data_IF_700630973010
#
_entry.id   IF_700630973010
#
_cell.length_a   1.000
_cell.length_b   1.000
_cell.length_c   1.000
_cell.angle_alpha   90.00
_cell.angle_beta   90.00
_cell.angle_gamma   90.00
#
_symmetry.space_group_name_H-M   'P 1'
#
loop_
_entity.id
_entity.type
_entity.pdbx_description
1 polymer ?
#
# COMPACT_ATOMS: atom_id res chain seq x y z
N UNK A 1 2.90 -3.65 20.94
CA UNK A 1 3.15 -4.71 19.92
C UNK A 1 1.45 -4.46 19.75
N UNK A 2 0.75 -5.13 20.07
CA UNK A 2 -0.47 -5.20 19.18
C UNK A 2 -0.90 -3.64 18.64
N UNK A 3 -1.10 -2.95 19.51
CA UNK A 3 -1.77 -1.70 19.07
C UNK A 3 -0.62 -1.18 18.16
N UNK A 4 0.43 -1.13 17.69
CA UNK A 4 1.40 -0.55 16.62
C UNK A 4 1.29 -1.09 15.57
N UNK A 5 0.95 -2.48 15.50
CA UNK A 5 0.60 -3.22 13.72
C UNK A 5 -0.89 -2.80 13.87
N UNK A 6 -1.71 -2.80 14.91
CA UNK A 6 -3.07 -2.51 14.35
C UNK A 6 -3.01 -0.94 13.89
N UNK A 7 -2.16 -0.04 13.89
CA UNK A 7 -1.67 1.95 13.65
C UNK A 7 -1.55 1.85 12.47
N UNK A 8 -0.71 0.87 12.41
CA UNK A 8 0.64 0.59 11.60
C UNK A 8 -0.36 0.51 10.12
N UNK A 9 -1.22 -0.85 10.22
CA UNK A 9 -2.35 -1.16 9.38
C UNK A 9 -3.42 -0.44 8.80
N UNK A 10 -3.75 0.24 9.83
CA UNK A 10 -4.70 1.06 9.11
C UNK A 10 -4.47 2.53 8.84
N UNK A 11 -3.26 2.66 9.19
CA UNK A 11 -2.48 4.08 8.04
C UNK A 11 -2.21 3.63 6.98
N UNK A 12 -1.28 2.39 6.84
CA UNK A 12 -1.28 1.89 5.49
C UNK A 12 -2.24 1.97 4.84
N UNK A 13 -3.85 1.40 5.34
CA UNK A 13 -4.84 1.49 4.29
C UNK A 13 -4.99 2.60 3.66
N UNK A 14 -5.28 3.58 4.89
CA UNK A 14 -5.60 4.92 4.42
C UNK A 14 -4.58 5.79 3.80
N UNK A 15 -3.65 5.23 3.77
CA UNK A 15 -2.34 6.04 2.64
C UNK A 15 -2.45 5.49 1.12
N UNK A 16 -2.69 4.22 1.43
CA UNK A 16 -2.86 3.64 -0.57
C UNK A 16 -4.93 4.64 -0.68
N UNK A 17 -5.59 4.45 0.38
CA UNK A 17 -6.77 5.11 -0.40
C UNK A 17 -6.41 6.86 -0.96
N UNK A 18 -5.62 7.07 -0.17
CA UNK A 18 -5.39 8.65 -0.07
C UNK A 18 -4.44 8.51 -1.73
N UNK A 19 -3.44 7.54 -1.84
CA UNK A 19 -2.32 7.77 -2.86
C UNK A 19 -2.99 7.40 -4.54
N UNK A 20 -4.38 6.19 -4.42
CA UNK A 20 -5.34 6.06 -5.02
C UNK A 20 -5.64 7.19 -5.50
N UNK A 21 -6.62 8.02 -4.90
CA UNK A 21 -7.41 9.08 -5.04
C UNK A 21 -6.77 10.33 -5.46
N UNK A 22 -5.13 10.33 -5.48
CA UNK A 22 -4.47 11.04 -5.94
C UNK A 22 -4.25 11.21 -7.38
N UNK A 23 -4.01 9.56 -7.51
CA UNK A 23 -3.95 9.35 -9.08
C UNK A 23 -5.08 9.47 -10.06
N UNK A 24 -6.04 9.53 -9.25
CA UNK A 24 -7.47 9.93 -10.14
C UNK A 24 -7.77 11.22 -9.95
N UNK A 25 -7.59 12.11 -9.09
CA UNK A 25 -7.98 13.53 -9.27
C UNK A 25 -6.32 14.60 -9.85
N UNK A 26 -5.14 13.85 -9.31
CA UNK A 26 -4.40 14.82 -9.42
C UNK A 26 -3.16 13.69 -10.15
N UNK A 27 -3.01 13.42 -11.83
CA UNK A 27 -2.34 11.96 -11.94
C UNK A 27 -1.14 12.50 -12.18
N UNK A 28 -0.58 14.33 -12.39
CA UNK A 28 0.57 14.37 -12.88
C UNK A 28 1.24 14.43 -11.51
N UNK A 29 0.77 15.02 -10.47
CA UNK A 29 1.69 14.95 -9.29
C UNK A 29 2.05 13.89 -8.45
N UNK A 30 0.40 12.89 -8.52
CA UNK A 30 1.14 11.63 -7.99
C UNK A 30 1.92 11.10 -8.91
N UNK A 31 1.82 11.05 -10.10
CA UNK A 31 3.30 10.43 -11.11
C UNK A 31 4.60 10.97 -10.64
N UNK A 32 4.76 12.18 -10.22
CA UNK A 32 6.01 13.38 -9.82
C UNK A 32 6.47 12.45 -8.86
N UNK A 33 5.56 12.28 -7.57
CA UNK A 33 5.96 11.97 -5.68
C UNK A 33 5.98 10.28 -5.96
N UNK A 34 5.52 10.06 -6.90
CA UNK A 34 6.01 8.44 -7.36
C UNK A 34 7.60 8.22 -7.84
N UNK A 35 8.03 9.36 -8.18
CA UNK A 35 9.32 9.10 -9.19
C UNK A 35 9.28 8.68 -10.24
N UNK A 36 8.36 8.37 -11.24
CA UNK A 36 8.34 8.33 -12.13
C UNK A 36 7.65 9.67 -13.23
N UNK A 37 8.11 9.29 -14.85
CA UNK A 37 7.45 10.69 -15.40
C UNK A 37 7.30 10.12 -17.07
N UNK A 38 5.99 10.03 -17.37
CA UNK A 38 5.87 9.46 -18.33
C UNK A 38 5.25 10.80 -18.90
N UNK A 39 5.24 10.89 -20.36
CA UNK A 39 4.72 11.54 -21.38
C UNK A 39 3.20 11.10 -21.89
N UNK A 40 2.32 11.67 -21.16
CA UNK A 40 1.03 11.39 -21.18
C UNK A 40 0.45 11.59 -22.98
N UNK A 41 0.92 12.80 -23.13
CA UNK A 41 0.01 14.11 -23.91
C UNK A 41 -1.75 13.87 -23.89
N UNK A 42 -1.97 14.26 -22.35
CA UNK A 42 -3.55 14.22 -22.11
C UNK A 42 -4.04 13.01 -21.72
N UNK A 43 -3.73 12.03 -22.09
CA UNK A 43 -4.24 10.43 -21.64
C UNK A 43 -3.29 9.82 -20.41
N UNK A 44 -4.54 9.69 -19.04
CA UNK A 44 -4.58 9.57 -17.73
C UNK A 44 -5.03 8.42 -17.92
N UNK A 45 -5.07 7.34 -18.33
CA UNK A 45 -5.80 5.81 -18.33
C UNK A 45 -4.93 5.11 -17.26
N UNK A 46 -3.58 5.68 -17.79
CA UNK A 46 -3.12 4.30 -16.54
C UNK A 46 -2.99 5.22 -15.36
N UNK A 47 -2.98 5.80 -14.84
CA UNK A 47 -3.01 6.24 -13.70
C UNK A 47 -4.38 6.23 -13.27
N UNK A 48 -5.13 6.46 -13.87
CA UNK A 48 -6.90 5.99 -13.20
C UNK A 48 -6.58 4.68 -13.29
N UNK A 49 -6.42 3.86 -13.60
CA UNK A 49 -6.38 2.18 -13.20
C UNK A 49 -5.19 2.10 -12.46
N UNK A 50 -4.31 2.67 -12.30
CA UNK A 50 -3.73 3.03 -10.99
C UNK A 50 -3.90 3.13 -9.65
N UNK A 51 -4.07 4.02 -9.96
CA UNK A 51 -5.48 5.04 -8.65
C UNK A 51 -6.45 3.74 -8.27
N UNK A 52 -6.84 3.22 -8.73
CA UNK A 52 -8.25 2.69 -8.44
C UNK A 52 -8.09 1.23 -7.80
N UNK A 53 -6.76 0.73 -7.89
CA UNK A 53 -6.44 -0.34 -7.42
C UNK A 53 -5.45 -0.56 -6.51
N UNK A 54 -4.52 1.28 -6.14
CA UNK A 54 -4.41 1.43 -4.84
C UNK A 54 -5.32 1.66 -4.05
N UNK A 55 -6.36 2.61 -4.16
CA UNK A 55 -7.78 2.91 -3.23
C UNK A 55 -8.22 1.22 -3.29
N UNK A 56 -8.72 0.64 -4.06
CA UNK A 56 -9.12 -0.83 -3.21
C UNK A 56 -8.04 -1.53 -2.83
N UNK A 57 -6.87 -1.75 -2.97
CA UNK A 57 -5.75 -2.37 -1.61
C UNK A 57 -5.48 -1.90 -0.38
N UNK A 58 -6.09 -0.52 -0.73
CA UNK A 58 -6.16 0.07 0.62
C UNK A 58 -7.81 0.06 1.39
N UNK A 59 -8.63 -0.11 0.52
CA UNK A 59 -9.86 -0.27 1.34
C UNK A 59 -10.16 -1.88 1.44
N UNK A 60 -9.76 -2.43 1.29
CA UNK A 60 -9.42 -4.50 1.49
C UNK A 60 -8.77 -4.65 3.13
N UNK A 61 -7.81 -3.57 2.99
CA UNK A 61 -6.80 -3.75 4.76
C UNK A 61 -7.81 -2.95 5.94
N UNK A 62 -8.56 -1.77 5.10
CA UNK A 62 -9.04 -0.91 6.44
C UNK A 62 -10.86 -2.27 6.60
N UNK A 63 -11.18 -2.53 5.76
CA UNK A 63 -12.48 -3.42 6.03
C UNK A 63 -11.96 -4.48 6.98
N UNK A 64 -10.53 -5.38 6.82
CA UNK A 64 -10.08 -6.73 7.47
C UNK A 64 -9.66 -6.25 8.69
N UNK A 65 -9.31 -5.19 8.62
CA UNK A 65 -8.96 -4.41 9.79
C UNK A 65 -9.75 -4.40 11.08
N UNK A 66 -11.19 -3.47 10.57
CA UNK A 66 -12.22 -3.08 11.15
C UNK A 66 -13.58 -4.60 11.71
N UNK A 67 -13.79 -5.61 10.39
CA UNK A 67 -13.81 -6.95 10.62
C UNK A 67 -12.99 -7.91 11.70
N UNK A 68 -12.34 -7.37 12.34
CA UNK A 68 -11.10 -8.64 12.63
C UNK A 68 -10.77 -9.91 12.05
N UNK A 69 -10.45 -9.51 10.65
CA UNK A 69 -10.35 -10.74 10.11
C UNK A 69 -8.75 -11.18 9.34
N UNK A 70 -7.98 -11.15 11.02
CA UNK A 70 -6.69 -10.43 10.85
C UNK A 70 -6.07 -11.88 10.49
N UNK A 71 -6.69 -12.75 10.36
CA UNK A 71 -5.70 -13.95 9.23
C UNK A 71 -5.50 -13.55 7.73
N UNK A 72 -6.97 -13.63 7.55
CA UNK A 72 -6.97 -12.50 6.14
C UNK A 72 -5.96 -11.39 5.41
N UNK A 73 -6.48 -10.60 7.09
CA UNK A 73 -5.31 -9.58 6.42
C UNK A 73 -3.66 -10.25 6.36
N UNK A 74 -3.27 -10.44 6.89
CA UNK A 74 -2.17 -11.46 7.49
C UNK A 74 -1.89 -11.96 5.38
N UNK A 75 -2.61 -12.24 5.62
CA UNK A 75 -2.38 -12.92 3.47
C UNK A 75 -2.24 -11.72 2.97
N UNK A 76 -3.39 -11.22 3.27
CA UNK A 76 -3.32 -10.22 2.22
C UNK A 76 -2.29 -8.59 2.13
N UNK A 77 -1.53 -8.59 3.37
CA UNK A 77 -0.21 -8.38 3.35
C UNK A 77 0.71 -8.38 3.20
N UNK A 78 0.83 -10.03 3.47
CA UNK A 78 2.16 -10.63 2.48
C UNK A 78 1.94 -10.89 1.17
N UNK A 79 1.14 -11.15 0.39
CA UNK A 79 0.99 -11.27 -0.96
C UNK A 79 1.19 -9.55 -1.56
N UNK A 80 0.67 -8.93 -0.57
CA UNK A 80 0.45 -7.60 -1.17
C UNK A 80 1.77 -6.28 -1.39
N UNK A 81 2.38 -7.51 -0.46
CA UNK A 81 3.86 -6.93 -0.73
C UNK A 81 4.85 -6.93 -1.92
N UNK A 82 3.69 -7.98 -2.74
CA UNK A 82 4.54 -7.95 -4.29
C UNK A 82 4.34 -6.34 -4.65
N UNK A 83 3.27 -5.71 -4.41
CA UNK A 83 3.45 -4.73 -5.22
C UNK A 83 4.19 -3.71 -4.80
N UNK A 84 4.62 -3.16 -3.80
CA UNK A 84 5.47 -2.56 -3.47
C UNK A 84 6.96 -2.62 -3.92
N UNK A 85 7.33 -4.34 -3.54
CA UNK A 85 8.59 -4.43 -4.55
C UNK A 85 8.68 -3.94 -6.39
N UNK A 86 7.31 -4.74 -6.73
CA UNK A 86 7.62 -4.61 -7.80
C UNK A 86 7.68 -2.53 -8.41
N UNK A 87 6.93 -1.85 -7.59
CA UNK A 87 7.05 -0.75 -7.87
C UNK A 87 8.44 -0.01 -7.51
N UNK A 88 8.98 -0.32 -6.45
CA UNK A 88 10.77 -0.29 -6.20
C UNK A 88 11.23 -0.38 -7.22
N UNK A 89 10.91 -2.03 -7.97
CA UNK A 89 12.00 -1.66 -9.43
C UNK A 89 11.59 -1.81 -10.52
N UNK A 90 10.40 -0.79 -10.54
CA UNK A 90 9.68 0.04 -11.91
C UNK A 90 10.97 1.62 -11.53
N UNK A 91 10.35 1.90 -9.89
CA UNK A 91 11.10 3.33 -9.97
C UNK A 91 12.81 3.55 -9.81
N UNK A 92 13.36 2.21 -9.60
CA UNK A 92 14.99 2.10 -9.61
C UNK A 92 15.43 2.11 -11.04
N UNK A 93 14.84 1.67 -11.99
CA UNK A 93 14.93 1.41 -13.59
C UNK A 93 14.34 2.60 -14.36
N UNK A 94 13.75 3.68 -13.60
CA UNK A 94 13.96 4.87 -14.14
C UNK A 94 14.86 5.66 -14.70
N UNK A 95 15.64 6.43 -15.74
CA UNK A 95 16.74 6.82 -15.49
C UNK A 95 16.86 8.28 -15.13
N UNK A 96 15.75 8.83 -14.55
CA UNK A 96 15.76 9.98 -13.76
C UNK A 96 15.36 9.59 -12.28
N UNK A 97 15.56 8.63 -11.93
CA UNK A 97 15.20 8.29 -10.44
C UNK A 97 16.06 9.03 -9.27
N UNK A 98 15.54 9.40 -8.00
CA UNK A 98 16.05 9.90 -6.84
C UNK A 98 15.91 8.72 -5.98
N UNK A 99 17.04 8.67 -5.24
CA UNK A 99 17.11 7.77 -3.82
C UNK A 99 15.87 8.12 -3.24
N UNK A 100 15.63 9.14 -3.12
CA UNK A 100 14.73 9.49 -2.21
C UNK A 100 12.88 8.98 -2.48
N UNK A 101 12.47 8.76 -3.55
CA UNK A 101 11.47 7.92 -3.73
C UNK A 101 11.19 6.75 -3.74
N UNK A 102 12.23 5.87 -3.28
CA UNK A 102 12.62 4.51 -3.31
C UNK A 102 11.95 4.25 -1.45
N UNK A 103 11.99 5.42 -0.64
CA UNK A 103 12.04 5.00 0.92
C UNK A 103 10.31 4.67 0.60
N UNK A 104 9.69 5.39 0.50
CA UNK A 104 8.00 4.89 0.39
C UNK A 104 7.98 3.55 0.16
N UNK A 105 8.80 2.82 -0.95
CA UNK A 105 8.20 1.66 -1.50
C UNK A 105 8.82 0.33 -0.22
N UNK A 106 10.49 0.84 -0.04
CA UNK A 106 10.76 -0.22 0.82
C UNK A 106 10.11 -0.15 2.27
N UNK A 107 9.38 0.93 2.94
CA UNK A 107 8.56 0.63 4.13
C UNK A 107 7.38 -0.02 4.06
N UNK A 108 6.86 0.25 2.58
CA UNK A 108 5.82 -0.52 2.34
C UNK A 108 6.15 -1.73 2.32
N UNK A 109 6.77 -2.32 1.51
CA UNK A 109 7.27 -4.02 2.15
C UNK A 109 7.52 -4.45 3.15
N UNK A 110 8.30 -3.63 4.46
CA UNK A 110 8.67 -4.23 5.11
C UNK A 110 7.17 -4.04 6.46
N UNK A 111 6.75 -3.00 6.46
CA UNK A 111 5.28 -3.10 7.37
C UNK A 111 4.51 -4.08 6.38
N UNK A 112 4.49 -4.18 5.50
CA UNK A 112 3.81 -5.53 4.73
C UNK A 112 3.86 -6.95 5.29
N UNK A 113 5.60 -7.51 4.88
CA UNK A 113 6.33 -8.37 6.10
C UNK A 113 5.73 -8.27 7.26
N UNK A 114 6.46 -7.66 7.75
CA UNK A 114 6.52 -7.73 9.48
C UNK A 114 4.79 -7.83 9.74
N UNK A 115 3.95 -6.88 9.35
CA UNK A 115 2.73 -6.70 10.09
C UNK A 115 1.85 -8.04 9.64
N UNK A 116 2.05 -8.84 8.24
CA UNK A 116 1.78 -9.64 7.66
C UNK A 116 2.17 -11.11 8.39
N UNK A 117 3.80 -11.64 9.03
CA UNK A 117 3.85 -12.31 9.78
C UNK A 117 3.17 -12.31 11.19
N UNK A 118 2.69 -11.22 11.63
CA UNK A 118 2.66 -10.42 12.70
C UNK A 118 1.39 -11.32 12.88
N UNK A 119 0.62 -10.96 12.13
CA UNK A 119 -1.13 -11.58 12.25
C UNK A 119 -1.43 -12.66 11.71
N UNK A 120 -0.52 -13.58 11.03
CA UNK A 120 -0.59 -15.36 10.83
C UNK A 120 -0.03 -15.48 11.90
N UNK A 121 0.84 -15.12 13.06
CA UNK A 121 1.22 -15.99 13.87
C UNK A 121 0.68 -15.66 14.96
N UNK A 122 0.23 -14.62 15.44
CA UNK A 122 -1.07 -13.82 16.33
C UNK A 122 -2.71 -13.66 15.71
N UNK A 123 -3.23 -15.25 15.21
CA UNK A 123 -4.71 -14.63 14.99
C UNK A 123 -5.77 -14.51 16.22
N UNK A 124 -6.56 -13.42 15.86
CA UNK A 124 -7.48 -13.57 17.23
C UNK A 124 -7.84 -14.24 18.22
N UNK A 125 -7.18 -14.42 19.43
CA UNK A 125 -7.74 -15.35 20.47
C UNK A 125 -9.48 -14.84 20.01
N UNK A 126 -10.33 -15.77 20.11
CA UNK A 126 -11.62 -15.63 19.70
C UNK A 126 -12.31 -15.46 21.15
N UNK A 127 -11.84 -15.68 22.23
CA UNK A 127 -11.82 -15.10 23.84
C UNK A 127 -10.87 -13.59 23.98
N UNK A 128 -12.12 -12.45 23.40
CA UNK A 128 -11.62 -11.40 24.99
C UNK A 128 -12.39 -10.25 24.67
N UNK A 129 -13.34 -9.97 25.37
CA UNK A 129 -14.55 -8.88 25.49
C UNK A 129 -14.07 -7.79 25.22
N UNK A 130 -14.69 -6.51 25.00
CA UNK A 130 -14.65 -5.38 24.37
C UNK A 130 -13.33 -4.30 25.70
#
# INVERSE_FOLDING_TARGET
>A
MKKINFWLCLLSGLMLMFIGLNFIFNPLGAEAGYGIHTNTNGDFSFQYIKGIRDFFSGLIIVVLIFTKEYKALGYVLLLGAIIPAADFCIVISHPDFTAAHLYAHTIAVMICVVCGIYYLKNPANKKQPD
#
